data_IF_694145478058
#
_entry.id   IF_694145478058
#
_cell.length_a   1.000
_cell.length_b   1.000
_cell.length_c   1.000
_cell.angle_alpha   90.00
_cell.angle_beta   90.00
_cell.angle_gamma   90.00
#
_symmetry.space_group_name_H-M   'P 1'
#
loop_
_entity.id
_entity.type
_entity.pdbx_description
1 polymer ?
#
# COMPACT_ATOMS: atom_id res chain seq x y z
N UNK A 1 3.80 -17.16 -18.74
CA UNK A 1 4.17 -16.90 -18.02
C UNK A 1 4.51 -16.47 -17.37
N UNK A 2 5.51 -16.73 -16.59
CA UNK A 2 5.91 -16.35 -15.55
C UNK A 2 6.15 -14.42 -15.64
N UNK A 3 6.24 -13.82 -16.74
CA UNK A 3 6.29 -12.68 -16.70
C UNK A 3 5.62 -11.85 -15.85
N UNK A 4 4.31 -12.48 -15.87
CA UNK A 4 3.57 -11.42 -14.38
C UNK A 4 3.60 -11.44 -13.24
N UNK A 5 4.09 -12.59 -13.11
CA UNK A 5 4.83 -12.16 -11.69
C UNK A 5 5.86 -11.73 -11.13
N UNK A 6 6.43 -11.36 -12.57
CA UNK A 6 8.04 -10.26 -12.25
C UNK A 6 7.01 -8.63 -11.92
N UNK A 7 5.97 -8.61 -12.16
CA UNK A 7 5.35 -7.28 -11.87
C UNK A 7 5.02 -7.43 -10.28
N UNK A 8 5.09 -8.40 -10.26
CA UNK A 8 4.83 -8.47 -8.16
C UNK A 8 6.01 -7.69 -7.88
N UNK A 9 7.09 -7.83 -8.09
CA UNK A 9 8.47 -7.09 -7.36
C UNK A 9 8.07 -5.46 -7.31
N UNK A 10 7.26 -5.23 -7.77
CA UNK A 10 7.41 -3.70 -8.44
C UNK A 10 6.45 -3.26 -6.45
N UNK A 11 6.16 -4.36 -6.08
CA UNK A 11 5.55 -4.09 -4.56
C UNK A 11 6.54 -3.50 -3.53
N UNK A 12 6.11 -3.06 -2.62
CA UNK A 12 6.86 -2.49 -1.57
C UNK A 12 6.39 -2.41 0.03
N UNK A 13 7.04 -3.30 0.67
CA UNK A 13 6.72 -3.10 2.23
C UNK A 13 6.80 -2.74 2.68
N UNK A 14 5.80 -1.33 3.33
CA UNK A 14 6.37 -0.18 4.31
C UNK A 14 5.53 -0.28 5.74
N UNK A 15 6.60 -0.44 6.43
CA UNK A 15 6.36 -0.37 7.83
C UNK A 15 6.31 0.95 8.41
N UNK A 16 5.60 1.36 8.97
CA UNK A 16 5.29 2.91 10.16
C UNK A 16 4.67 2.84 11.11
N UNK A 17 5.50 4.26 11.39
CA UNK A 17 4.15 4.87 12.40
C UNK A 17 3.45 6.04 11.91
N UNK A 18 2.35 6.37 12.40
CA UNK A 18 1.48 7.69 11.77
C UNK A 18 0.86 8.23 13.34
N UNK A 19 0.59 8.85 13.54
CA UNK A 19 0.03 9.96 14.88
C UNK A 19 -1.37 10.04 14.45
N UNK A 20 -2.36 9.61 15.22
CA UNK A 20 -3.56 9.51 14.58
C UNK A 20 -4.77 9.30 15.90
N UNK A 21 -6.09 9.68 16.11
CA UNK A 21 -6.82 9.82 17.12
C UNK A 21 -7.57 8.97 16.61
N UNK A 22 -7.66 8.02 15.70
CA UNK A 22 -8.50 7.02 15.39
C UNK A 22 -7.71 5.78 14.04
N UNK A 23 -9.03 5.05 14.40
CA UNK A 23 -8.26 3.94 13.18
C UNK A 23 -8.49 4.54 12.20
N UNK A 24 -9.72 4.84 11.92
CA UNK A 24 -10.29 5.79 10.28
C UNK A 24 -9.32 6.55 10.24
N UNK A 25 -9.00 7.80 11.09
CA UNK A 25 -7.72 8.59 10.66
C UNK A 25 -6.54 7.92 10.33
N UNK A 26 -5.93 7.01 10.89
CA UNK A 26 -5.05 6.45 10.28
C UNK A 26 -4.88 5.84 8.60
N UNK A 27 -6.27 5.26 8.88
CA UNK A 27 -5.91 4.88 7.45
C UNK A 27 -6.21 5.84 6.22
N UNK A 28 -7.15 7.07 6.74
CA UNK A 28 -6.69 8.15 5.72
C UNK A 28 -5.37 8.82 5.40
N UNK A 29 -4.66 8.65 6.46
CA UNK A 29 -3.09 9.60 6.60
C UNK A 29 -2.08 8.64 5.56
N UNK A 30 -2.67 7.22 6.08
CA UNK A 30 -2.19 6.26 5.31
C UNK A 30 -1.84 6.34 3.87
N UNK A 31 -3.02 6.86 3.72
CA UNK A 31 -3.53 6.76 1.91
C UNK A 31 -2.71 7.85 1.26
N UNK A 32 -2.80 8.87 2.42
CA UNK A 32 -2.48 9.93 1.31
C UNK A 32 -0.84 9.93 1.80
N UNK A 33 -0.11 9.86 2.25
CA UNK A 33 1.33 8.88 2.36
C UNK A 33 1.81 8.37 1.52
N UNK A 34 0.65 7.49 1.12
CA UNK A 34 1.20 6.68 0.08
C UNK A 34 0.75 7.54 -1.42
N UNK A 35 -0.09 7.88 -1.61
CA UNK A 35 -0.28 9.16 -2.59
C UNK A 35 0.87 10.27 -2.45
N UNK A 36 1.38 10.53 -1.60
CA UNK A 36 2.53 11.46 -1.93
C UNK A 36 4.21 11.08 -1.91
N UNK A 37 4.22 9.43 -1.99
CA UNK A 37 5.34 9.02 -2.29
C UNK A 37 5.02 8.53 -3.67
N UNK A 38 3.65 8.50 -4.22
CA UNK A 38 3.46 8.24 -5.99
C UNK A 38 3.21 6.85 -6.20
N UNK A 39 2.54 6.33 -5.21
CA UNK A 39 2.26 4.98 -4.60
C UNK A 39 0.86 4.63 -5.58
N UNK A 40 1.00 3.87 -6.58
CA UNK A 40 -0.35 3.92 -7.36
C UNK A 40 -1.24 3.17 -6.43
N UNK A 41 -1.00 2.27 -5.70
CA UNK A 41 -2.07 1.64 -5.38
C UNK A 41 -1.68 1.00 -3.43
N UNK A 42 -1.82 0.60 -2.47
CA UNK A 42 -1.59 -0.26 -1.57
C UNK A 42 -2.47 -0.74 -0.73
N UNK A 43 -2.33 -1.92 -0.03
CA UNK A 43 -3.39 -2.58 0.49
C UNK A 43 -2.51 -2.79 1.87
N UNK A 44 -3.65 -2.51 3.43
CA UNK A 44 -2.94 -2.30 4.59
C UNK A 44 -3.06 -4.19 4.92
N UNK A 45 -1.42 -4.40 5.38
CA UNK A 45 -1.49 -5.98 5.88
C UNK A 45 -1.52 -6.09 7.35
N UNK A 46 -1.35 -4.65 7.96
CA UNK A 46 -1.90 -4.93 9.52
C UNK A 46 -1.71 -3.52 9.97
N UNK A 47 -2.40 -3.18 10.80
CA UNK A 47 -2.93 -1.78 11.36
C UNK A 47 -3.23 -1.84 12.68
N UNK A 48 -1.97 -1.32 13.96
CA UNK A 48 -2.63 -1.30 15.28
C UNK A 48 -2.40 0.24 15.89
N UNK A 49 -4.04 -0.27 16.12
CA UNK A 49 -4.18 1.85 16.54
C UNK A 49 -3.62 1.48 18.18
N UNK A 50 -3.27 2.42 18.72
CA UNK A 50 -2.99 2.18 20.13
C UNK A 50 -2.80 3.58 20.51
N UNK A 51 -3.65 4.34 20.74
CA UNK A 51 -3.45 6.11 20.64
C UNK A 51 -2.34 6.11 21.37
N UNK A 52 -1.70 7.61 21.01
CA UNK A 52 -2.21 8.38 19.63
C UNK A 52 -1.72 8.29 18.71
N UNK A 53 -1.69 6.94 18.22
CA UNK A 53 -1.38 6.76 17.06
C UNK A 53 -1.29 5.24 16.87
N UNK A 54 -0.83 5.35 15.47
CA UNK A 54 -0.85 3.81 14.86
C UNK A 54 0.59 3.43 14.00
N UNK A 55 1.19 2.14 14.40
CA UNK A 55 1.81 1.27 13.64
C UNK A 55 1.24 0.57 12.52
N UNK A 56 1.27 0.59 11.51
CA UNK A 56 1.14 -0.23 10.53
C UNK A 56 2.03 -0.56 9.47
N UNK A 57 1.40 -1.80 8.28
CA UNK A 57 2.43 -2.35 7.23
C UNK A 57 1.71 -2.21 6.20
N UNK A 58 2.08 -1.53 5.20
CA UNK A 58 1.18 -1.66 4.10
C UNK A 58 1.81 -2.25 2.87
N UNK A 59 1.51 -3.00 1.54
CA UNK A 59 1.83 -3.32 0.52
C UNK A 59 1.72 -2.25 -0.40
N UNK A 60 2.15 -1.72 -1.13
CA UNK A 60 2.02 -0.73 -2.27
C UNK A 60 2.89 -0.91 -3.38
N UNK A 61 2.33 -0.38 -4.36
CA UNK A 61 2.72 -0.74 -5.70
C UNK A 61 2.54 0.29 -6.42
N UNK A 62 4.07 0.28 -7.06
CA UNK A 62 4.24 1.88 -8.01
C UNK A 62 3.80 1.71 -9.31
N UNK A 63 3.11 1.00 -9.91
CA UNK A 63 2.69 1.35 -11.42
C UNK A 63 1.47 1.07 -11.13
N UNK A 64 0.99 2.04 -12.06
CA UNK A 64 -0.63 2.28 -12.07
C UNK A 64 -1.09 1.01 -12.90
N UNK A 65 -2.56 1.37 -12.10
CA UNK A 65 -3.26 0.20 -12.23
C UNK A 65 -3.85 0.24 -13.60
N UNK A 66 -3.45 1.09 -14.58
CA UNK A 66 -4.40 0.65 -15.95
C UNK A 66 -3.07 -0.02 -16.41
N UNK A 67 -1.76 0.27 -16.30
CA UNK A 67 -1.03 -0.47 -17.02
C UNK A 67 -0.21 -1.90 -16.61
N UNK A 68 0.72 -1.52 -15.27
CA UNK A 68 0.82 -3.38 -14.75
C UNK A 68 0.02 -4.04 -14.29
N UNK A 69 -0.84 -3.24 -13.54
CA UNK A 69 -2.14 -4.03 -12.71
C UNK A 69 -2.92 -4.63 -13.61
N UNK A 70 -3.32 -3.95 -15.00
CA UNK A 70 -4.23 -4.65 -15.86
C UNK A 70 -3.48 -6.20 -16.54
N UNK A 71 -2.35 -6.24 -16.86
CA UNK A 71 -1.07 -6.95 -16.71
C UNK A 71 -1.28 -8.19 -16.16
N UNK A 72 -0.62 -8.09 -15.01
CA UNK A 72 -0.55 -8.88 -14.06
C UNK A 72 -2.13 -9.80 -13.92
N UNK A 73 -3.14 -8.60 -13.74
CA UNK A 73 -4.57 -9.17 -13.41
C UNK A 73 -4.94 -10.31 -14.23
N UNK A 74 -4.56 -10.29 -15.58
CA UNK A 74 -4.82 -11.09 -16.91
C UNK A 74 -4.08 -12.09 -17.03
N UNK A 75 -2.76 -12.39 -16.33
CA UNK A 75 -1.90 -13.58 -15.63
C UNK A 75 -1.95 -14.36 -14.88
N UNK A 76 -3.11 -13.59 -13.72
CA UNK A 76 -3.36 -14.40 -12.60
C UNK A 76 -4.48 -15.08 -12.98
#
# INVERSE_FOLDING_TARGET
MTTARDTIVDALDIESFVLCESEAEAKDLIGKLMQSLGLARHVIVSLDFNGPGAHFRVRAYMNKPGDSYTWLKDSL
#
